data_IF_909325891076
#
_entry.id   IF_909325891076
#
_cell.length_a   1.000
_cell.length_b   1.000
_cell.length_c   1.000
_cell.angle_alpha   90.00
_cell.angle_beta   90.00
_cell.angle_gamma   90.00
#
_symmetry.space_group_name_H-M   'P 1'
#
loop_
_entity.id
_entity.type
_entity.pdbx_description
1 polymer ?
#
# COMPACT_ATOMS: atom_id res chain seq x y z
N UNK A 1 -14.33 39.05 -10.97
CA UNK A 1 -13.02 38.13 -11.81
C UNK A 1 -12.92 37.42 -11.47
N UNK A 2 -13.74 36.16 -12.73
CA UNK A 2 -14.22 36.17 -13.58
C UNK A 2 -13.14 36.35 -14.45
N UNK A 3 -12.17 35.36 -14.26
CA UNK A 3 -11.41 34.19 -16.00
C UNK A 3 -12.04 33.36 -16.26
N UNK A 4 -12.65 32.73 -17.18
CA UNK A 4 -13.16 31.44 -17.78
C UNK A 4 -11.76 31.15 -18.25
N UNK A 5 -11.09 30.04 -18.52
CA UNK A 5 -10.25 30.01 -19.42
C UNK A 5 -10.61 28.47 -19.58
N UNK A 6 -11.06 28.16 -20.84
CA UNK A 6 -11.99 26.58 -21.12
C UNK A 6 -10.34 26.66 -22.56
N UNK A 7 -9.34 25.35 -21.88
CA UNK A 7 -8.18 24.90 -22.78
C UNK A 7 -8.93 23.88 -23.26
N UNK A 8 -9.28 23.61 -24.40
CA UNK A 8 -9.93 22.37 -25.16
C UNK A 8 -8.97 22.05 -26.29
N UNK A 9 -8.08 21.45 -26.29
CA UNK A 9 -7.26 21.13 -26.97
C UNK A 9 -6.72 19.43 -27.63
N UNK A 10 -7.61 19.32 -28.47
CA UNK A 10 -7.71 18.72 -29.45
C UNK A 10 -6.85 16.81 -29.11
N UNK A 11 -7.67 16.13 -28.36
CA UNK A 11 -7.29 14.78 -28.70
C UNK A 11 -8.06 14.11 -29.88
N UNK A 12 -7.38 14.04 -31.01
CA UNK A 12 -7.84 13.31 -32.14
C UNK A 12 -6.25 12.81 -32.78
N UNK A 13 -5.98 11.74 -32.09
CA UNK A 13 -4.98 10.97 -32.92
C UNK A 13 -6.08 9.51 -33.31
N UNK A 14 -6.33 9.51 -34.53
CA UNK A 14 -6.99 8.37 -35.00
C UNK A 14 -6.26 7.24 -35.27
N UNK A 15 -6.30 6.43 -34.08
CA UNK A 15 -5.45 5.02 -34.55
C UNK A 15 -6.20 4.60 -36.18
N UNK A 16 -5.97 4.78 -37.09
CA UNK A 16 -6.57 3.88 -38.46
C UNK A 16 -5.65 2.62 -38.15
N UNK A 17 -7.16 1.65 -37.59
CA UNK A 17 -6.34 0.04 -37.55
C UNK A 17 -6.19 -0.25 -39.10
N UNK A 18 -5.42 -0.68 -39.72
CA UNK A 18 -5.10 -1.75 -41.21
C UNK A 18 -5.71 -3.18 -40.66
N UNK A 19 -6.84 -3.07 -41.24
CA UNK A 19 -7.28 -4.79 -41.15
C UNK A 19 -6.31 -5.02 -42.48
N UNK A 20 -5.25 -6.24 -41.50
CA UNK A 20 -4.32 -6.97 -42.68
C UNK A 20 -5.35 -8.22 -43.20
N UNK A 21 -5.31 -8.50 -44.38
CA UNK A 21 -6.09 -9.48 -44.78
C UNK A 21 -6.26 -10.83 -44.57
N UNK A 22 -6.80 -11.54 -43.85
CA UNK A 22 -6.85 -12.57 -43.55
C UNK A 22 -6.49 -13.64 -44.85
N UNK A 23 -5.16 -13.75 -44.71
CA UNK A 23 -4.76 -15.12 -45.64
C UNK A 23 -4.85 -16.24 -44.80
N UNK A 24 -6.00 -16.99 -45.52
CA UNK A 24 -6.39 -18.42 -45.87
C UNK A 24 -5.40 -19.36 -46.04
N UNK A 25 -5.04 -19.19 -44.90
CA UNK A 25 -3.62 -20.53 -44.25
C UNK A 25 -4.16 -21.94 -44.77
N UNK A 26 -4.08 -22.15 -46.24
CA UNK A 26 -4.27 -23.85 -46.91
C UNK A 26 -3.64 -24.80 -45.25
N UNK A 27 -4.45 -25.03 -44.69
CA UNK A 27 -4.11 -26.43 -43.80
C UNK A 27 -3.85 -27.44 -44.59
N UNK A 28 -2.28 -27.74 -44.11
CA UNK A 28 -1.57 -28.95 -44.85
C UNK A 28 -1.77 -29.69 -44.03
N UNK A 29 -2.66 -30.90 -43.97
CA UNK A 29 -2.58 -31.83 -42.91
C UNK A 29 -1.43 -32.92 -42.76
N UNK A 30 -0.59 -32.79 -41.40
CA UNK A 30 0.32 -33.47 -40.88
C UNK A 30 1.10 -32.58 -39.86
N UNK A 31 1.41 -31.61 -39.61
CA UNK A 31 1.70 -31.29 -38.67
C UNK A 31 0.96 -30.87 -37.55
N UNK A 32 0.73 -31.10 -36.19
CA UNK A 32 -0.11 -31.10 -35.02
C UNK A 32 0.35 -30.20 -34.43
N UNK A 33 0.57 -28.67 -34.75
CA UNK A 33 0.82 -28.19 -34.05
C UNK A 33 0.63 -27.97 -32.42
N UNK A 34 1.26 -28.36 -31.59
CA UNK A 34 1.23 -28.60 -30.26
C UNK A 34 0.76 -27.10 -29.50
N UNK A 35 -0.68 -26.53 -28.75
CA UNK A 35 -0.79 -25.56 -28.33
C UNK A 35 0.05 -24.97 -27.48
N UNK A 36 0.07 -23.96 -27.23
CA UNK A 36 1.70 -22.92 -26.43
C UNK A 36 0.75 -22.58 -25.48
N UNK A 37 1.03 -23.48 -24.12
CA UNK A 37 0.18 -23.38 -23.17
C UNK A 37 1.00 -22.06 -22.54
N UNK A 38 0.21 -21.37 -21.76
CA UNK A 38 0.86 -19.93 -20.93
C UNK A 38 1.23 -20.73 -19.41
N UNK A 39 3.01 -20.55 -19.36
CA UNK A 39 4.05 -20.36 -18.64
C UNK A 39 3.16 -20.25 -17.04
N UNK A 40 2.43 -19.02 -17.07
CA UNK A 40 1.57 -18.66 -15.75
C UNK A 40 0.37 -19.13 -15.35
N UNK A 41 -0.41 -19.93 -16.08
CA UNK A 41 -1.49 -20.39 -15.75
C UNK A 41 -1.45 -21.64 -15.00
N UNK A 42 0.35 -22.15 -14.51
CA UNK A 42 0.37 -23.56 -14.63
C UNK A 42 0.11 -23.40 -12.89
N UNK A 43 -0.31 -24.48 -11.97
CA UNK A 43 -0.28 -24.51 -10.30
C UNK A 43 1.42 -25.07 -10.79
N UNK A 44 2.15 -23.73 -9.53
CA UNK A 44 3.35 -24.22 -9.30
C UNK A 44 2.97 -25.54 -7.96
N UNK A 45 3.41 -26.45 -8.68
CA UNK A 45 4.08 -28.27 -7.68
C UNK A 45 4.56 -27.48 -6.58
N UNK A 46 4.24 -26.77 -5.51
CA UNK A 46 4.68 -26.82 -4.13
C UNK A 46 4.50 -28.16 -3.87
N UNK A 47 6.17 -29.09 -4.50
CA UNK A 47 6.50 -30.77 -4.36
C UNK A 47 6.18 -30.54 -3.18
N UNK A 48 4.98 -31.16 -2.18
CA UNK A 48 4.52 -32.05 -0.76
C UNK A 48 5.94 -32.66 -0.40
N UNK A 49 7.12 -31.62 -0.63
CA UNK A 49 8.78 -32.68 -0.03
C UNK A 49 9.45 -31.14 0.60
N UNK A 50 9.00 -30.54 1.27
CA UNK A 50 9.36 -29.50 2.19
C UNK A 50 8.81 -30.49 3.45
N UNK A 51 9.89 -31.70 3.36
CA UNK A 51 10.48 -32.52 4.99
C UNK A 51 11.35 -31.87 5.60
N UNK A 52 10.62 -30.56 5.63
CA UNK A 52 12.04 -29.58 6.67
C UNK A 52 11.72 -30.21 8.25
N UNK A 53 12.90 -31.15 8.58
CA UNK A 53 12.84 -31.93 9.60
C UNK A 53 12.61 -30.83 10.72
N UNK A 54 11.98 -31.11 11.14
CA UNK A 54 10.79 -30.60 12.21
C UNK A 54 11.49 -31.31 13.55
N UNK A 55 12.80 -31.21 13.81
CA UNK A 55 13.36 -31.32 15.16
C UNK A 55 14.10 -30.13 15.59
N UNK A 56 13.84 -29.34 16.84
CA UNK A 56 14.50 -28.71 17.30
C UNK A 56 14.12 -26.78 17.33
N UNK A 57 13.40 -26.24 17.51
CA UNK A 57 12.60 -25.15 17.49
C UNK A 57 11.55 -25.07 18.33
N UNK A 58 11.89 -25.00 20.22
CA UNK A 58 10.70 -24.92 21.04
C UNK A 58 10.42 -23.57 21.03
N UNK A 59 9.18 -23.46 21.11
CA UNK A 59 8.62 -22.34 21.49
C UNK A 59 7.99 -20.72 20.92
N UNK A 60 6.94 -20.71 20.03
CA UNK A 60 6.09 -19.50 20.53
C UNK A 60 5.25 -19.71 19.72
N UNK A 61 3.81 -19.59 19.86
CA UNK A 61 2.42 -19.17 19.52
C UNK A 61 2.20 -20.03 18.56
N UNK A 62 1.16 -20.84 18.33
CA UNK A 62 0.20 -21.37 17.26
C UNK A 62 -0.89 -20.26 16.92
N UNK A 63 -0.09 -19.80 16.16
CA UNK A 63 -1.32 -18.50 15.33
C UNK A 63 -2.07 -19.39 13.75
N UNK A 64 -3.13 -20.44 14.24
CA UNK A 64 -4.10 -20.94 13.79
C UNK A 64 -3.51 -20.80 11.81
N UNK A 65 -2.91 -21.90 11.69
CA UNK A 65 -2.49 -22.16 9.67
C UNK A 65 -3.59 -22.28 9.11
N UNK A 66 -4.37 -20.98 8.77
CA UNK A 66 -5.17 -20.91 7.05
C UNK A 66 -3.98 -21.21 6.01
N UNK A 67 -3.81 -21.90 5.56
CA UNK A 67 -3.11 -21.80 4.50
C UNK A 67 -2.97 -20.49 3.46
N UNK A 68 -2.43 -19.38 3.76
CA UNK A 68 -2.44 -18.21 2.79
C UNK A 68 -2.17 -18.74 1.79
N UNK A 69 -3.22 -18.53 0.76
CA UNK A 69 -2.82 -18.97 -0.62
C UNK A 69 -1.62 -17.83 -0.85
N UNK A 70 -0.61 -18.38 -1.82
CA UNK A 70 0.39 -17.35 -2.61
C UNK A 70 -0.29 -16.28 -2.68
N UNK A 71 0.88 -15.15 -2.83
CA UNK A 71 0.49 -14.39 -3.74
C UNK A 71 0.60 -14.63 -5.03
N UNK A 72 -0.20 -13.22 -5.68
CA UNK A 72 -0.14 -13.41 -7.27
C UNK A 72 1.79 -12.98 -7.89
N UNK A 73 2.11 -12.36 -7.02
CA UNK A 73 3.56 -11.46 -6.79
C UNK A 73 4.08 -12.67 -6.68
N UNK A 74 3.81 -13.54 -5.95
CA UNK A 74 4.70 -14.92 -5.35
C UNK A 74 5.27 -16.07 -6.41
N UNK A 75 3.27 -15.99 -6.81
CA UNK A 75 3.05 -17.42 -8.40
C UNK A 75 3.92 -16.32 -9.15
N UNK A 76 3.98 -15.53 -9.66
CA UNK A 76 4.56 -14.67 -10.86
C UNK A 76 6.11 -14.86 -10.35
N UNK A 77 6.88 -14.28 -9.14
CA UNK A 77 8.34 -15.04 -8.98
C UNK A 77 8.50 -16.32 -9.24
N UNK A 78 8.00 -17.38 -8.93
CA UNK A 78 8.16 -18.59 -9.06
C UNK A 78 8.13 -19.02 -10.49
N UNK A 79 6.93 -18.97 -10.95
CA UNK A 79 6.79 -19.08 -12.31
C UNK A 79 7.62 -17.98 -14.00
N UNK A 80 8.24 -17.31 -13.04
CA UNK A 80 9.45 -16.86 -14.00
C UNK A 80 10.42 -17.07 -14.40
N UNK A 81 11.41 -18.34 -14.18
CA UNK A 81 12.20 -19.02 -14.21
C UNK A 81 11.93 -20.10 -15.41
N UNK A 82 10.75 -20.72 -15.00
CA UNK A 82 10.15 -21.53 -15.62
C UNK A 82 9.78 -21.05 -17.00
N UNK A 83 9.06 -19.70 -17.44
CA UNK A 83 8.40 -19.10 -18.79
C UNK A 83 10.27 -19.07 -19.19
N UNK A 84 11.53 -18.52 -18.59
CA UNK A 84 12.58 -18.19 -19.53
C UNK A 84 13.31 -19.70 -19.72
N UNK A 85 13.02 -20.53 -18.76
CA UNK A 85 13.53 -21.75 -19.51
C UNK A 85 12.94 -22.60 -21.00
N UNK A 86 11.65 -22.65 -20.77
CA UNK A 86 10.59 -22.94 -21.74
C UNK A 86 10.67 -21.71 -23.01
N UNK A 87 11.30 -20.58 -22.98
CA UNK A 87 11.73 -19.73 -24.09
C UNK A 87 13.08 -20.06 -24.32
N UNK A 88 13.82 -20.45 -23.63
CA UNK A 88 15.18 -20.76 -24.04
C UNK A 88 14.93 -22.31 -25.26
N UNK A 89 13.98 -23.20 -24.45
CA UNK A 89 14.23 -24.17 -25.08
C UNK A 89 13.00 -24.12 -26.60
N UNK A 90 12.76 -23.09 -26.88
CA UNK A 90 11.41 -23.12 -27.61
C UNK A 90 12.34 -23.16 -29.22
N UNK A 91 12.39 -23.90 -30.07
CA UNK A 91 12.64 -23.90 -31.26
C UNK A 91 12.28 -22.75 -32.34
N UNK A 92 11.29 -22.77 -32.59
CA UNK A 92 10.45 -22.09 -33.76
C UNK A 92 10.74 -20.36 -33.42
N UNK A 93 10.60 -19.84 -34.47
CA UNK A 93 10.39 -18.24 -34.15
C UNK A 93 9.02 -17.73 -33.40
N UNK A 94 8.20 -18.63 -34.17
CA UNK A 94 6.95 -18.23 -33.58
C UNK A 94 6.33 -18.79 -32.04
N UNK A 95 7.10 -19.31 -31.59
CA UNK A 95 6.80 -20.17 -30.09
C UNK A 95 7.36 -19.07 -29.39
N UNK A 96 8.49 -18.89 -29.75
CA UNK A 96 9.49 -17.87 -28.80
C UNK A 96 8.58 -16.21 -28.73
N UNK A 97 8.00 -15.63 -29.74
CA UNK A 97 6.88 -14.43 -30.26
C UNK A 97 6.08 -15.03 -29.24
N UNK A 98 5.37 -15.53 -29.17
CA UNK A 98 4.08 -15.89 -28.18
C UNK A 98 4.31 -15.87 -27.33
N UNK A 99 5.17 -17.09 -26.47
CA UNK A 99 6.07 -17.10 -25.26
C UNK A 99 6.40 -15.34 -24.56
N UNK A 100 7.11 -15.04 -25.23
CA UNK A 100 7.32 -13.41 -24.93
C UNK A 100 6.11 -12.37 -24.88
N UNK A 101 4.86 -12.75 -25.48
CA UNK A 101 3.41 -12.24 -25.36
C UNK A 101 3.49 -12.37 -24.31
N UNK A 102 3.09 -13.41 -23.58
CA UNK A 102 3.02 -14.21 -22.11
C UNK A 102 3.70 -13.59 -21.12
N UNK A 103 5.03 -13.67 -21.38
CA UNK A 103 5.95 -13.11 -20.44
C UNK A 103 5.78 -11.55 -20.37
N UNK A 104 5.52 -10.82 -21.65
CA UNK A 104 5.08 -9.44 -21.62
C UNK A 104 3.66 -8.96 -21.16
N UNK A 105 2.56 -9.57 -20.95
CA UNK A 105 1.59 -9.21 -20.36
C UNK A 105 1.55 -10.04 -19.04
N UNK A 106 2.11 -10.54 -18.51
CA UNK A 106 2.50 -10.77 -16.91
C UNK A 106 3.41 -10.07 -16.16
N UNK A 107 4.24 -9.23 -16.85
CA UNK A 107 4.67 -8.41 -16.13
C UNK A 107 4.37 -6.67 -16.00
N UNK A 108 2.91 -6.69 -17.41
CA UNK A 108 2.33 -5.62 -17.15
C UNK A 108 1.34 -5.45 -16.19
N UNK A 109 0.60 -6.88 -16.19
CA UNK A 109 -0.72 -7.26 -15.03
C UNK A 109 -0.02 -7.27 -13.39
N UNK A 110 1.74 -7.22 -13.29
CA UNK A 110 2.25 -7.38 -12.13
C UNK A 110 2.39 -5.55 -11.73
N UNK A 111 2.67 -4.98 -12.93
CA UNK A 111 3.29 -3.41 -12.78
C UNK A 111 1.67 -3.00 -12.60
N UNK A 112 0.75 -3.53 -13.19
CA UNK A 112 -0.90 -2.59 -12.91
C UNK A 112 -1.07 -2.64 -11.44
N UNK A 113 -1.01 -4.07 -10.87
CA UNK A 113 -1.15 -4.09 -9.50
C UNK A 113 -0.10 -3.13 -8.54
N UNK A 114 0.80 -3.46 -9.31
CA UNK A 114 1.78 -2.45 -8.04
C UNK A 114 1.25 -1.38 -7.70
N UNK A 115 1.46 -1.08 -8.91
CA UNK A 115 0.94 0.86 -9.29
C UNK A 115 -0.23 1.42 -8.63
N UNK A 116 -1.51 0.31 -8.80
CA UNK A 116 -2.99 0.71 -8.17
C UNK A 116 -2.42 0.63 -6.65
N UNK A 117 -1.79 0.00 -5.71
CA UNK A 117 -1.56 -0.45 -4.46
C UNK A 117 -0.52 0.86 -4.27
N UNK A 118 0.00 1.38 -4.76
CA UNK A 118 1.33 2.61 -4.62
C UNK A 118 -0.33 3.97 -4.92
N UNK A 119 -0.83 3.96 -5.84
CA UNK A 119 -1.66 4.82 -5.53
C UNK A 119 -2.90 4.49 -4.27
N UNK A 120 -3.27 3.79 -3.93
CA UNK A 120 -4.03 3.77 -2.51
C UNK A 120 -3.39 4.23 -1.77
N UNK A 121 -2.27 4.00 -1.52
CA UNK A 121 -1.08 4.48 -0.42
C UNK A 121 -0.29 5.73 -0.53
N UNK A 122 -0.85 5.96 -1.47
CA UNK A 122 -0.44 7.58 -1.91
C UNK A 122 -1.76 8.53 -1.28
N UNK A 123 -3.01 7.89 -1.67
CA UNK A 123 -4.78 8.53 -1.05
C UNK A 123 -4.23 8.19 0.76
N UNK A 124 -3.73 7.11 1.29
CA UNK A 124 -3.74 7.18 2.75
C UNK A 124 -2.87 7.76 3.39
N UNK A 125 -1.79 7.86 2.47
CA UNK A 125 -0.93 9.67 3.11
C UNK A 125 -1.30 10.67 2.89
N UNK A 126 -2.34 11.17 1.99
CA UNK A 126 -2.82 12.66 1.81
C UNK A 126 -3.88 12.66 3.03
N UNK A 127 -4.60 11.50 3.21
CA UNK A 127 -5.64 11.68 4.03
C UNK A 127 -5.07 11.67 5.23
N UNK A 128 -4.52 10.91 5.73
CA UNK A 128 -3.41 11.27 7.59
C UNK A 128 -2.61 12.70 7.13
N UNK A 129 -2.52 13.15 6.04
CA UNK A 129 -1.47 14.83 6.23
C UNK A 129 -2.43 15.57 6.54
N UNK A 130 -4.03 15.52 5.90
CA UNK A 130 -5.24 16.31 5.63
C UNK A 130 -5.61 16.87 6.99
N UNK A 131 -5.72 15.23 7.86
CA UNK A 131 -5.84 15.56 9.07
C UNK A 131 -4.72 15.71 10.35
N UNK A 132 -3.89 15.80 10.34
CA UNK A 132 -2.40 17.00 10.75
C UNK A 132 -2.69 17.97 10.67
N UNK A 133 -3.07 18.73 9.60
CA UNK A 133 -3.39 19.75 9.02
C UNK A 133 -4.17 20.59 9.76
N UNK A 134 -5.32 19.94 9.71
CA UNK A 134 -6.37 20.31 10.50
C UNK A 134 -6.43 20.19 12.16
N UNK A 135 -5.65 19.11 12.42
CA UNK A 135 -5.37 19.30 14.17
C UNK A 135 -4.38 20.61 14.32
N UNK A 136 -3.54 20.90 13.29
CA UNK A 136 -2.30 22.00 13.71
C UNK A 136 -3.23 23.26 13.28
N UNK A 137 -4.13 23.29 12.84
CA UNK A 137 -5.14 25.12 12.65
C UNK A 137 -5.70 24.96 13.84
N UNK A 138 -6.30 23.77 14.34
CA UNK A 138 -7.08 23.70 15.54
C UNK A 138 -6.29 23.75 16.68
N UNK A 139 -4.91 23.53 17.13
CA UNK A 139 -4.07 23.84 18.24
C UNK A 139 -3.21 25.26 17.97
N UNK A 140 -3.20 26.11 16.76
CA UNK A 140 -2.59 27.29 16.45
C UNK A 140 -3.66 28.13 16.89
N UNK A 141 -5.13 27.95 16.22
CA UNK A 141 -6.78 28.62 17.05
C UNK A 141 -6.44 28.36 18.82
N UNK A 142 -6.44 27.40 19.21
CA UNK A 142 -6.28 27.22 20.39
C UNK A 142 -5.50 28.37 21.00
N UNK A 143 -3.96 28.19 20.26
CA UNK A 143 -2.84 28.73 21.53
C UNK A 143 -2.95 30.20 21.34
N UNK A 144 -3.85 30.80 20.16
CA UNK A 144 -4.01 32.19 20.04
C UNK A 144 -5.02 32.88 21.05
N UNK A 145 -6.42 31.90 21.21
CA UNK A 145 -7.26 32.24 22.33
C UNK A 145 -6.52 32.17 23.63
N UNK A 146 -5.95 31.63 24.12
CA UNK A 146 -5.29 31.18 25.43
C UNK A 146 -3.84 32.46 25.37
N UNK A 147 -3.40 32.92 24.43
CA UNK A 147 -2.19 34.51 24.35
C UNK A 147 -3.46 35.37 24.79
N UNK A 148 -4.83 35.20 23.57
CA UNK A 148 -5.75 36.92 23.99
C UNK A 148 -5.80 36.73 25.52
N UNK A 149 -6.61 35.44 26.19
CA UNK A 149 -7.10 35.61 27.45
C UNK A 149 -6.19 36.07 28.08
N UNK A 150 -4.64 35.33 27.98
CA UNK A 150 -3.79 35.94 29.33
C UNK A 150 -3.09 37.56 29.10
N UNK A 151 -3.45 38.27 27.80
CA UNK A 151 -3.35 39.55 27.20
C UNK A 151 -4.29 40.77 28.12
N UNK A 152 -5.49 39.52 28.15
CA UNK A 152 -7.05 40.18 28.78
C UNK A 152 -6.39 40.75 30.15
N UNK A 153 -5.85 39.30 31.02
CA UNK A 153 -5.75 39.30 32.42
C UNK A 153 -4.52 40.29 32.52
N UNK A 154 -3.60 40.46 31.90
CA UNK A 154 -2.81 41.34 31.94
C UNK A 154 -3.78 43.18 32.04
N UNK A 155 -4.25 43.02 31.08
CA UNK A 155 -4.72 44.41 30.92
C UNK A 155 -5.76 44.56 32.04
N UNK A 156 -6.51 43.87 32.47
CA UNK A 156 -7.39 43.98 34.16
C UNK A 156 -6.61 44.23 34.91
N UNK A 157 -5.48 43.61 35.14
CA UNK A 157 -4.67 43.86 36.39
C UNK A 157 -4.00 45.08 36.20
N UNK A 158 -3.48 45.72 35.05
CA UNK A 158 -2.92 46.85 34.50
C UNK A 158 -3.59 48.03 35.24
N UNK A 159 -4.83 47.85 35.42
CA UNK A 159 -6.22 48.54 35.18
C UNK A 159 -6.81 48.49 37.00
N UNK A 160 -6.04 47.67 37.61
CA UNK A 160 -5.79 47.41 39.07
C UNK A 160 -7.11 46.40 39.39
N UNK A 161 -7.88 46.04 38.31
CA UNK A 161 -9.21 45.58 38.42
C UNK A 161 -8.87 43.66 38.93
N UNK A 162 -7.42 43.55 38.97
CA UNK A 162 -6.86 42.23 39.33
C UNK A 162 -5.90 42.12 40.00
N UNK A 163 -5.25 41.00 41.21
CA UNK A 163 -4.38 41.10 41.45
C UNK A 163 -3.35 40.29 40.91
N UNK A 164 -1.89 40.64 40.91
CA UNK A 164 -0.66 39.48 39.99
C UNK A 164 -0.77 38.28 40.55
N UNK A 165 -0.62 38.23 42.07
CA UNK A 165 -1.07 36.73 42.43
C UNK A 165 -2.10 35.88 41.57
N UNK A 166 -3.39 35.99 41.62
CA UNK A 166 -4.26 35.49 40.69
C UNK A 166 -3.52 35.41 39.13
N UNK A 167 -2.73 36.28 38.26
CA UNK A 167 -2.43 35.66 36.98
C UNK A 167 -1.45 34.65 36.77
N UNK A 168 -0.70 34.16 37.93
CA UNK A 168 -0.11 32.68 38.13
C UNK A 168 -0.56 31.50 37.85
N UNK A 169 -2.19 31.73 38.10
CA UNK A 169 -3.11 30.18 38.20
C UNK A 169 -3.31 29.74 36.79
N UNK A 170 -3.01 30.33 35.93
CA UNK A 170 -3.64 29.94 34.68
C UNK A 170 -2.85 28.27 34.07
N UNK A 171 -1.67 28.01 34.74
CA UNK A 171 -0.90 26.79 34.36
C UNK A 171 -0.44 25.90 35.11
N UNK A 172 -1.06 26.56 36.21
CA UNK A 172 -0.50 25.67 37.87
C UNK A 172 -2.00 24.87 38.65
N UNK A 173 -2.70 24.47 38.07
CA UNK A 173 -3.87 23.56 38.04
C UNK A 173 -4.59 22.48 37.59
N UNK A 174 -3.50 21.62 36.84
CA UNK A 174 -3.95 20.26 36.86
C UNK A 174 -2.77 19.63 36.26
N UNK A 175 -1.61 19.32 36.93
CA UNK A 175 -0.62 18.40 37.60
C UNK A 175 -0.96 17.32 38.62
N UNK A 176 -2.09 17.80 39.07
CA UNK A 176 -2.46 17.12 41.10
C UNK A 176 -4.24 16.27 40.38
N UNK A 177 -4.40 15.98 39.52
CA UNK A 177 -5.93 15.29 39.87
C UNK A 177 -5.10 13.58 38.79
N UNK A 178 -4.01 13.37 39.50
CA UNK A 178 -3.80 11.66 39.68
C UNK A 178 -4.75 11.04 40.97
N UNK A 179 -6.12 10.75 40.68
CA UNK A 179 -6.69 10.02 40.68
C UNK A 179 -6.29 8.97 41.39
N UNK A 180 -5.39 8.22 41.76
CA UNK A 180 -5.49 7.06 42.05
C UNK A 180 -7.00 5.94 42.69
N UNK A 181 -7.23 5.79 41.63
CA UNK A 181 -8.50 4.37 41.37
C UNK A 181 -7.85 3.73 41.39
N UNK A 182 -7.63 2.76 41.87
CA UNK A 182 -6.81 1.59 41.65
C UNK A 182 -7.87 -0.06 40.69
N UNK A 183 -6.13 -0.68 40.76
CA UNK A 183 -6.87 -2.32 40.28
C UNK A 183 -6.22 -2.44 38.77
N UNK A 184 -5.03 -3.17 38.78
CA UNK A 184 -4.47 -3.40 37.99
C UNK A 184 -3.16 -4.22 37.75
N UNK A 185 -1.95 -4.29 38.54
CA UNK A 185 -1.00 -4.66 38.51
C UNK A 185 -1.15 -5.75 37.44
N UNK A 186 -1.18 -5.75 35.58
CA UNK A 186 -0.99 -6.59 35.05
C UNK A 186 0.31 -6.01 34.43
N UNK A 187 1.52 -7.17 34.88
CA UNK A 187 2.99 -6.84 34.47
C UNK A 187 2.90 -6.89 32.69
N UNK A 188 3.27 -5.48 32.30
CA UNK A 188 3.80 -4.68 31.10
C UNK A 188 4.93 -5.42 30.78
N UNK A 189 5.27 -6.58 30.50
CA UNK A 189 6.51 -7.19 29.68
C UNK A 189 6.66 -6.52 28.68
N UNK A 190 7.55 -5.99 28.80
CA UNK A 190 8.39 -5.35 27.33
C UNK A 190 8.61 -6.17 26.35
N UNK A 191 7.44 -6.23 25.48
CA UNK A 191 7.82 -6.60 23.91
C UNK A 191 7.21 -5.95 23.36
N UNK A 192 9.13 -5.23 22.64
CA UNK A 192 9.18 -4.69 21.24
C UNK A 192 8.71 -5.23 20.55
N UNK A 193 7.13 -5.48 20.27
CA UNK A 193 7.03 -6.26 18.89
C UNK A 193 6.65 -5.22 17.51
N UNK A 194 8.01 -5.06 16.41
CA UNK A 194 8.08 -3.96 15.16
C UNK A 194 6.53 -4.66 14.82
N UNK A 195 5.58 -3.55 14.48
CA UNK A 195 4.25 -3.47 13.71
C UNK A 195 5.03 -3.75 12.04
N UNK A 196 5.39 -4.53 11.59
CA UNK A 196 5.77 -5.30 10.50
C UNK A 196 4.22 -4.86 9.42
N UNK A 197 4.23 -3.70 9.19
CA UNK A 197 2.57 -3.21 8.31
C UNK A 197 2.70 -4.12 7.21
N UNK A 198 1.68 -5.18 6.95
CA UNK A 198 1.19 -5.84 6.00
C UNK A 198 0.16 -5.60 4.98
N UNK A 199 0.82 -5.18 3.96
CA UNK A 199 -0.19 -4.71 2.87
C UNK A 199 -0.88 -5.79 2.23
N UNK A 200 -2.43 -5.54 2.23
CA UNK A 200 -2.96 -6.60 1.58
C UNK A 200 -3.12 -6.42 0.13
#
# INVERSE_FOLDING_TARGET
MQRLFVLCLCFAATTAWSQTPHAETKKRPGTSMQPIYNPFDQPIDYGMGMEMGMDDMMGMDMGMGAEQKPSQDELFRANLPRAIQILKEAKTPENKSTLQGYIREAFEQRYDRMMSQRQKDIERLRNSLAELESDLKRRTAAKDRVVQLQLQSVQLAAEGLLQLDDLQGVGRGNEGNEGYGGGGEMGYGGMDGGMGFQSR
#
